data_IF_607336135162
#
_entry.id   IF_607336135162
#
_cell.length_a   1.000
_cell.length_b   1.000
_cell.length_c   1.000
_cell.angle_alpha   90.00
_cell.angle_beta   90.00
_cell.angle_gamma   90.00
#
_symmetry.space_group_name_H-M   'P 1'
#
loop_
_entity.id
_entity.type
_entity.pdbx_description
1 polymer ?
#
# COMPACT_ATOMS: atom_id res chain seq x y z
N UNK A 1 3.28 -12.55 -32.20
CA UNK A 1 2.29 -14.00 -32.07
C UNK A 1 2.43 -13.67 -30.70
N UNK A 2 1.08 -13.08 -30.16
CA UNK A 2 0.27 -12.85 -28.90
C UNK A 2 -0.76 -14.84 -28.70
N UNK A 3 0.01 -15.14 -27.67
CA UNK A 3 -1.00 -16.17 -27.01
C UNK A 3 -2.38 -15.63 -26.21
N UNK A 4 -3.24 -15.95 -26.85
CA UNK A 4 -4.71 -16.25 -26.41
C UNK A 4 -5.01 -17.06 -25.07
N UNK A 5 -4.96 -16.52 -23.66
CA UNK A 5 -5.35 -17.42 -22.66
C UNK A 5 -6.78 -17.35 -22.57
N UNK A 6 -7.77 -18.11 -23.55
CA UNK A 6 -9.00 -18.77 -22.90
C UNK A 6 -9.09 -19.03 -21.97
N UNK A 7 -9.96 -18.48 -20.86
CA UNK A 7 -10.00 -18.93 -19.36
C UNK A 7 -11.23 -19.75 -19.68
N UNK A 8 -10.78 -21.15 -18.87
CA UNK A 8 -11.68 -22.02 -18.32
C UNK A 8 -13.05 -21.29 -17.71
N UNK A 9 -14.15 -21.42 -18.10
CA UNK A 9 -14.83 -20.96 -16.91
C UNK A 9 -15.53 -23.06 -16.66
N UNK A 10 -14.89 -23.20 -15.65
CA UNK A 10 -15.28 -24.36 -15.18
C UNK A 10 -16.96 -24.07 -14.76
N UNK A 11 -17.47 -24.66 -15.37
CA UNK A 11 -19.00 -24.91 -14.50
C UNK A 11 -19.88 -25.83 -13.58
N UNK A 12 -19.61 -24.95 -12.68
CA UNK A 12 -20.20 -25.47 -11.05
C UNK A 12 -22.00 -26.03 -11.67
N UNK A 13 -21.64 -27.23 -11.75
CA UNK A 13 -23.04 -28.38 -11.67
C UNK A 13 -23.46 -27.32 -9.84
N UNK A 14 -24.78 -26.68 -10.22
CA UNK A 14 -25.35 -26.50 -9.07
C UNK A 14 -26.79 -27.79 -9.35
N UNK A 15 -26.43 -28.77 -8.57
CA UNK A 15 -27.42 -29.87 -8.42
C UNK A 15 -28.62 -28.86 -7.92
N UNK A 16 -29.63 -29.14 -8.91
CA UNK A 16 -30.82 -28.60 -8.48
C UNK A 16 -31.58 -29.43 -7.00
N UNK A 17 -31.86 -27.96 -6.50
CA UNK A 17 -32.94 -28.14 -4.92
C UNK A 17 -33.78 -29.42 -5.68
N UNK A 18 -33.27 -30.52 -4.51
CA UNK A 18 -34.49 -31.64 -4.33
C UNK A 18 -35.97 -30.59 -4.89
N UNK A 19 -36.92 -31.54 -5.43
CA UNK A 19 -38.30 -31.43 -5.50
C UNK A 19 -38.76 -31.61 -3.99
N UNK A 20 -38.69 -31.16 -3.18
CA UNK A 20 -39.45 -31.11 -2.06
C UNK A 20 -40.99 -30.77 -2.01
N UNK A 21 -41.83 -31.61 -0.97
CA UNK A 21 -43.16 -31.91 -1.68
C UNK A 21 -44.15 -31.17 -2.21
N UNK A 22 -45.04 -31.31 -2.82
CA UNK A 22 -46.07 -30.53 -3.45
C UNK A 22 -46.73 -30.14 -1.69
N UNK A 23 -46.76 -28.79 -1.69
CA UNK A 23 -47.38 -28.51 -0.85
C UNK A 23 -48.77 -28.58 -0.89
N UNK A 24 -49.62 -29.37 -0.26
CA UNK A 24 -51.09 -29.53 -0.40
C UNK A 24 -52.12 -28.17 0.43
N UNK A 25 -51.46 -27.30 -1.13
CA UNK A 25 -52.75 -26.42 -0.54
C UNK A 25 -54.24 -26.90 -0.79
N UNK A 26 -54.98 -27.94 -1.20
CA UNK A 26 -56.19 -28.77 -1.00
C UNK A 26 -56.67 -28.92 0.50
N UNK A 27 -55.93 -28.76 1.37
CA UNK A 27 -56.46 -28.79 2.74
C UNK A 27 -56.28 -28.20 3.48
N UNK A 28 -55.72 -26.68 3.05
CA UNK A 28 -55.74 -25.59 4.59
C UNK A 28 -57.12 -25.06 4.15
N UNK A 29 -57.60 -25.07 5.87
CA UNK A 29 -58.87 -24.68 5.62
C UNK A 29 -58.64 -22.85 5.62
N UNK A 30 -59.83 -22.18 5.29
CA UNK A 30 -60.03 -20.85 4.91
C UNK A 30 -59.67 -19.91 6.56
N UNK A 31 -59.76 -20.77 7.68
CA UNK A 31 -59.39 -20.29 9.00
C UNK A 31 -57.28 -20.22 8.87
N UNK A 32 -56.70 -20.67 8.60
CA UNK A 32 -55.43 -20.94 8.63
C UNK A 32 -54.74 -20.17 7.51
N UNK A 33 -55.28 -19.33 6.78
CA UNK A 33 -54.48 -18.65 5.25
C UNK A 33 -53.99 -17.55 6.17
N UNK A 34 -54.98 -17.12 7.30
CA UNK A 34 -54.56 -15.14 7.49
C UNK A 34 -53.38 -15.53 8.58
N UNK A 35 -53.35 -17.01 9.85
CA UNK A 35 -52.30 -16.82 10.62
C UNK A 35 -50.84 -16.67 9.57
N UNK A 36 -51.04 -17.60 8.20
CA UNK A 36 -49.64 -17.73 7.52
C UNK A 36 -49.31 -16.16 6.86
N UNK A 37 -49.71 -15.55 6.75
CA UNK A 37 -49.77 -14.48 5.94
C UNK A 37 -49.37 -13.43 6.86
N UNK A 38 -49.91 -13.23 8.44
CA UNK A 38 -49.52 -12.55 9.42
C UNK A 38 -47.84 -13.32 9.95
N UNK A 39 -47.74 -14.09 10.07
CA UNK A 39 -46.15 -14.35 10.03
C UNK A 39 -45.42 -14.15 9.39
N UNK A 40 -45.77 -14.65 7.88
CA UNK A 40 -44.87 -14.37 6.83
C UNK A 40 -44.17 -12.44 7.07
N UNK A 41 -45.37 -11.79 7.43
CA UNK A 41 -45.29 -10.25 7.13
C UNK A 41 -44.87 -9.67 8.42
N UNK A 42 -44.97 -10.91 9.54
CA UNK A 42 -44.31 -10.49 10.54
C UNK A 42 -42.58 -10.65 10.76
N UNK A 43 -42.15 -11.80 9.82
CA UNK A 43 -40.79 -12.46 10.06
C UNK A 43 -40.25 -11.29 8.53
N UNK A 44 -41.02 -10.71 7.72
CA UNK A 44 -40.19 -9.95 6.50
C UNK A 44 -40.41 -8.73 7.23
N UNK A 45 -41.42 -8.27 8.48
CA UNK A 45 -41.37 -6.85 8.91
C UNK A 45 -39.96 -6.70 10.03
N UNK A 46 -39.46 -8.11 10.54
CA UNK A 46 -38.36 -8.51 11.55
C UNK A 46 -37.48 -8.11 10.48
N UNK A 47 -37.21 -9.35 9.35
CA UNK A 47 -35.81 -8.93 8.19
C UNK A 47 -35.80 -7.07 7.66
N UNK A 48 -36.43 -6.66 7.44
CA UNK A 48 -36.83 -5.49 7.24
C UNK A 48 -36.12 -4.66 8.62
N UNK A 49 -36.61 -4.59 9.14
CA UNK A 49 -36.02 -3.82 10.50
C UNK A 49 -34.66 -4.19 10.87
N UNK A 50 -34.36 -5.63 10.57
CA UNK A 50 -32.70 -5.70 10.51
C UNK A 50 -31.67 -5.42 9.81
N UNK A 51 -31.97 -5.32 8.68
CA UNK A 51 -31.22 -4.94 7.38
C UNK A 51 -31.17 -3.29 7.60
N UNK A 52 -32.01 -2.66 7.96
CA UNK A 52 -32.35 -1.47 8.24
C UNK A 52 -31.07 -0.85 9.33
N UNK A 53 -31.26 -1.69 10.07
CA UNK A 53 -30.00 -1.18 11.20
C UNK A 53 -28.44 -1.68 10.99
N UNK A 54 -28.50 -3.05 9.62
CA UNK A 54 -27.19 -2.65 9.30
C UNK A 54 -26.41 -1.99 8.61
N UNK A 55 -27.83 -1.57 7.75
CA UNK A 55 -27.49 -0.40 7.11
C UNK A 55 -27.07 0.42 7.38
N UNK A 56 -27.77 1.20 8.63
CA UNK A 56 -27.31 2.41 9.46
C UNK A 56 -26.32 2.00 9.95
N UNK A 57 -25.40 0.84 11.05
CA UNK A 57 -24.38 0.72 10.68
C UNK A 57 -23.05 1.21 9.81
N UNK A 58 -23.53 0.72 8.63
CA UNK A 58 -22.44 0.75 7.40
C UNK A 58 -22.16 2.08 7.63
N UNK A 59 -23.37 2.97 7.07
CA UNK A 59 -23.45 4.22 7.20
C UNK A 59 -22.51 4.86 8.08
N UNK A 60 -23.02 5.18 9.02
CA UNK A 60 -22.27 5.36 10.48
C UNK A 60 -20.07 5.23 10.27
N UNK A 61 -20.29 4.06 9.96
CA UNK A 61 -18.54 3.59 9.56
C UNK A 61 -18.14 4.09 8.59
N UNK A 62 -18.65 4.46 7.66
CA UNK A 62 -18.48 4.95 6.53
C UNK A 62 -18.79 7.04 6.67
N UNK A 63 -19.28 7.53 7.56
CA UNK A 63 -19.04 8.99 7.88
C UNK A 63 -17.91 8.88 8.98
N UNK A 64 -17.51 8.44 9.78
CA UNK A 64 -16.48 8.38 10.32
C UNK A 64 -15.12 7.81 9.82
N UNK A 65 -15.12 7.08 8.85
CA UNK A 65 -14.02 6.71 8.29
C UNK A 65 -13.53 8.28 6.70
N UNK A 66 -14.45 8.75 6.19
CA UNK A 66 -14.68 10.07 5.90
C UNK A 66 -14.25 10.70 7.08
N UNK A 67 -14.31 11.12 7.80
CA UNK A 67 -13.95 12.27 8.67
C UNK A 67 -12.11 12.41 9.38
N UNK A 68 -11.98 10.49 8.92
CA UNK A 68 -10.96 10.51 9.50
C UNK A 68 -9.77 10.42 8.05
N UNK A 69 -10.32 10.19 7.07
CA UNK A 69 -9.49 10.74 5.41
C UNK A 69 -9.34 11.68 5.23
N UNK A 70 -10.24 12.60 5.86
CA UNK A 70 -10.33 14.40 5.78
C UNK A 70 -9.15 14.89 6.58
N UNK A 71 -9.39 14.27 8.00
CA UNK A 71 -8.25 14.79 9.28
C UNK A 71 -6.88 14.24 9.04
N UNK A 72 -6.89 13.01 8.16
CA UNK A 72 -5.88 12.64 7.65
C UNK A 72 -5.09 13.45 6.50
N UNK A 73 -5.84 14.05 5.63
CA UNK A 73 -5.58 15.02 4.51
C UNK A 73 -5.19 16.47 5.00
N UNK A 74 -5.67 17.19 5.72
CA UNK A 74 -5.74 18.61 5.96
C UNK A 74 -3.83 18.43 7.10
N UNK A 75 -3.01 17.21 7.46
CA UNK A 75 -2.34 17.34 7.99
C UNK A 75 -0.88 17.67 7.55
N UNK A 76 -0.64 18.06 8.01
CA UNK A 76 1.18 18.72 7.22
C UNK A 76 1.96 17.63 7.03
N UNK A 77 2.46 16.77 5.15
CA UNK A 77 2.68 15.70 4.74
C UNK A 77 3.76 15.26 5.69
N UNK A 78 4.67 16.25 6.13
CA UNK A 78 5.90 15.66 7.26
C UNK A 78 5.25 14.47 7.90
N UNK A 79 3.82 14.61 8.60
CA UNK A 79 3.60 13.78 10.14
C UNK A 79 3.05 12.42 9.33
N UNK A 80 3.19 11.95 7.78
CA UNK A 80 2.62 10.71 7.26
C UNK A 80 2.98 9.73 7.16
N UNK A 81 3.50 8.73 8.23
CA UNK A 81 4.52 7.28 8.04
C UNK A 81 3.77 6.73 7.65
N UNK A 82 4.45 5.77 6.22
CA UNK A 82 4.46 5.07 5.67
C UNK A 82 5.30 3.36 6.09
N UNK A 83 4.13 2.68 6.42
CA UNK A 83 4.87 1.16 7.65
C UNK A 83 4.72 -0.46 6.53
N UNK A 84 5.87 -1.14 7.01
CA UNK A 84 5.20 -2.51 5.91
C UNK A 84 4.75 -3.05 7.06
N UNK A 85 3.76 -3.52 6.71
CA UNK A 85 3.29 -4.37 8.59
C UNK A 85 3.41 -6.17 7.41
N UNK A 86 3.86 -7.36 7.57
CA UNK A 86 3.89 -8.67 7.20
C UNK A 86 3.76 -8.19 5.42
N UNK A 87 4.60 -7.68 4.95
CA UNK A 87 4.34 -7.12 3.72
C UNK A 87 2.70 -6.26 2.97
N UNK A 88 2.11 -6.00 3.98
CA UNK A 88 0.96 -4.84 4.08
C UNK A 88 1.38 -3.61 4.13
N UNK A 89 1.14 -2.43 3.29
CA UNK A 89 1.41 -1.44 3.68
C UNK A 89 0.19 -0.41 4.28
N UNK A 90 1.17 0.05 5.15
CA UNK A 90 -0.30 0.92 6.11
C UNK A 90 0.43 2.50 6.08
N UNK A 91 -0.53 3.47 6.22
CA UNK A 91 -0.39 4.38 6.21
C UNK A 91 -0.85 5.11 7.72
N UNK A 92 -0.08 5.74 8.44
CA UNK A 92 -0.39 6.38 9.76
C UNK A 92 -0.12 7.67 10.18
N UNK A 93 -0.57 7.97 11.05
CA UNK A 93 0.32 9.95 11.70
C UNK A 93 1.58 9.34 12.24
N UNK A 94 2.04 9.97 12.24
CA UNK A 94 3.21 9.91 13.43
C UNK A 94 2.80 10.41 14.36
N UNK A 95 2.01 11.23 14.83
CA UNK A 95 1.54 11.62 16.24
C UNK A 95 0.91 10.22 16.51
N UNK A 96 0.32 9.41 15.62
CA UNK A 96 -0.69 7.64 16.35
C UNK A 96 0.41 6.65 16.07
N UNK A 97 1.76 7.06 16.27
CA UNK A 97 3.09 6.50 16.78
C UNK A 97 3.77 6.29 17.92
N UNK A 98 3.66 8.31 18.11
CA UNK A 98 3.80 8.71 19.42
C UNK A 98 2.79 8.64 20.75
N UNK A 99 1.55 7.61 20.64
CA UNK A 99 0.59 7.81 21.64
C UNK A 99 1.11 7.55 23.05
N UNK A 100 2.23 5.90 22.86
CA UNK A 100 2.43 5.49 23.98
C UNK A 100 3.88 6.24 24.72
N UNK A 101 3.52 6.94 25.62
CA UNK A 101 4.96 7.90 26.12
C UNK A 101 5.74 6.91 26.61
N UNK A 102 6.82 7.31 26.63
CA UNK A 102 8.46 6.72 26.43
C UNK A 102 8.93 5.42 26.09
N UNK A 103 7.96 4.75 24.92
CA UNK A 103 7.89 3.63 24.18
C UNK A 103 9.12 4.09 22.75
N UNK A 104 9.90 2.70 22.95
CA UNK A 104 11.10 2.88 22.05
C UNK A 104 10.80 3.27 20.74
N UNK A 105 9.13 2.96 20.50
CA UNK A 105 8.15 3.64 19.21
C UNK A 105 8.48 5.24 18.74
N UNK A 106 7.93 5.76 20.56
CA UNK A 106 7.95 7.19 20.39
C UNK A 106 9.45 8.01 20.19
N UNK A 107 10.32 7.11 20.63
CA UNK A 107 11.33 8.13 20.92
C UNK A 107 12.11 7.77 19.25
N UNK A 108 11.77 6.59 18.16
CA UNK A 108 12.12 6.89 17.20
C UNK A 108 11.59 7.59 16.15
N UNK A 109 10.09 7.88 16.56
CA UNK A 109 9.28 8.68 15.59
C UNK A 109 9.57 10.63 16.53
N UNK A 110 10.12 11.05 17.53
CA UNK A 110 10.30 11.94 17.74
C UNK A 110 10.78 12.76 17.24
N UNK A 111 10.11 14.30 17.51
CA UNK A 111 11.25 15.19 16.26
C UNK A 111 12.32 15.51 16.49
N UNK A 112 12.88 15.14 17.56
CA UNK A 112 14.66 15.19 17.70
C UNK A 112 15.28 14.07 16.39
N UNK A 113 14.86 12.95 17.04
CA UNK A 113 15.57 11.92 15.58
C UNK A 113 14.81 11.73 14.92
N UNK A 114 13.35 11.73 14.32
CA UNK A 114 12.83 11.98 12.78
C UNK A 114 13.62 13.35 12.14
N UNK A 115 14.05 14.50 12.44
CA UNK A 115 14.25 15.66 11.75
C UNK A 115 15.68 14.88 11.40
N UNK A 116 16.35 14.09 12.17
CA UNK A 116 17.68 13.61 12.08
C UNK A 116 18.06 12.26 11.01
N UNK A 117 17.15 11.64 11.25
CA UNK A 117 16.72 10.35 10.25
C UNK A 117 16.29 10.85 8.46
N UNK A 118 15.73 11.77 8.61
CA UNK A 118 15.00 12.42 7.51
C UNK A 118 14.93 14.10 7.53
N UNK A 119 16.68 14.50 7.35
CA UNK A 119 16.92 15.47 7.22
C UNK A 119 16.86 15.95 6.23
N UNK A 120 15.48 16.41 5.24
CA UNK A 120 15.62 16.49 3.93
C UNK A 120 16.71 15.71 3.25
N UNK A 121 16.41 14.72 3.30
CA UNK A 121 17.75 13.52 2.67
C UNK A 121 17.68 13.88 1.63
N UNK A 122 18.48 14.51 0.47
CA UNK A 122 18.59 15.34 -0.49
C UNK A 122 17.68 14.10 -1.16
N UNK A 123 16.43 14.73 -1.44
CA UNK A 123 15.58 14.09 -2.66
C UNK A 123 16.32 13.67 -4.06
N UNK A 124 16.83 12.99 -4.66
CA UNK A 124 17.76 12.77 -5.31
C UNK A 124 17.93 13.36 -6.49
N UNK A 125 16.55 13.84 -6.65
CA UNK A 125 16.21 15.38 -7.67
C UNK A 125 16.74 16.68 -7.30
N UNK A 126 17.60 16.77 -6.30
CA UNK A 126 18.58 18.10 -5.97
C UNK A 126 19.83 17.85 -5.81
N UNK A 127 20.52 16.39 -6.00
CA UNK A 127 21.50 15.69 -6.07
C UNK A 127 22.61 17.20 -7.11
N UNK A 128 23.71 17.61 -6.33
CA UNK A 128 24.88 18.01 -7.05
C UNK A 128 25.06 16.65 -8.14
N UNK A 129 26.46 16.90 -9.26
CA UNK A 129 26.91 16.18 -9.83
C UNK A 129 27.82 15.61 -8.75
N UNK A 130 28.28 16.50 -7.78
CA UNK A 130 29.41 15.78 -7.10
C UNK A 130 28.49 14.73 -6.21
N UNK A 131 27.16 14.88 -5.62
CA UNK A 131 26.68 14.16 -4.73
C UNK A 131 26.27 13.15 -5.77
N UNK A 132 25.84 12.98 -6.69
CA UNK A 132 25.85 12.12 -7.89
C UNK A 132 27.11 10.92 -8.33
N UNK A 133 28.14 11.70 -8.09
CA UNK A 133 29.55 10.96 -8.60
C UNK A 133 30.06 10.21 -7.12
N UNK A 134 29.44 10.89 -5.99
CA UNK A 134 29.86 10.18 -4.81
C UNK A 134 28.95 9.37 -4.59
N UNK A 135 27.12 9.33 -4.90
CA UNK A 135 26.63 7.88 -4.57
C UNK A 135 27.11 6.62 -5.65
N UNK A 136 27.49 6.83 -6.81
CA UNK A 136 28.24 6.19 -7.74
C UNK A 136 29.44 5.35 -7.22
N UNK A 137 30.22 6.09 -6.92
CA UNK A 137 31.52 5.70 -5.98
C UNK A 137 31.19 4.68 -5.11
N UNK A 138 30.41 4.85 -4.51
CA UNK A 138 29.89 4.51 -3.27
C UNK A 138 28.87 3.44 -3.20
N UNK A 139 28.52 3.04 -4.48
CA UNK A 139 27.44 1.74 -4.66
C UNK A 139 28.09 0.98 -5.20
N UNK A 140 28.08 -0.13 -4.70
CA UNK A 140 29.10 -1.59 -4.22
C UNK A 140 28.79 -2.45 -5.96
N UNK A 141 27.91 -2.19 -7.14
CA UNK A 141 27.44 -2.92 -7.98
C UNK A 141 27.98 -1.38 -9.01
N UNK A 142 28.01 -0.50 -8.84
CA UNK A 142 28.74 0.02 -10.05
C UNK A 142 30.35 0.35 -10.21
N UNK A 143 30.56 0.13 -11.57
CA UNK A 143 31.64 0.41 -11.25
C UNK A 143 32.76 1.66 -11.49
N UNK A 144 33.97 2.21 -10.46
CA UNK A 144 34.10 3.47 -10.68
C UNK A 144 34.70 4.32 -11.82
N UNK A 145 34.40 3.58 -12.87
CA UNK A 145 34.25 4.22 -14.46
C UNK A 145 33.25 4.59 -14.45
N UNK A 146 32.28 4.19 -14.27
CA UNK A 146 30.53 5.00 -14.65
C UNK A 146 30.95 6.38 -13.99
N UNK A 147 31.11 6.49 -12.40
CA UNK A 147 31.36 8.05 -11.75
C UNK A 147 32.36 8.87 -11.98
N UNK A 148 33.31 7.98 -12.94
CA UNK A 148 34.23 9.19 -13.57
C UNK A 148 33.09 9.94 -15.08
N UNK A 149 32.86 9.06 -15.34
CA UNK A 149 31.62 8.97 -16.85
C UNK A 149 30.72 10.73 -16.56
N UNK A 150 30.08 10.16 -15.23
CA UNK A 150 29.12 10.83 -14.76
C UNK A 150 29.71 12.51 -14.60
N UNK A 151 31.17 12.68 -13.71
CA UNK A 151 31.63 13.28 -12.96
C UNK A 151 32.13 14.54 -14.33
N UNK A 152 32.33 14.01 -15.17
CA UNK A 152 32.94 14.31 -16.74
C UNK A 152 31.38 14.92 -17.61
N UNK A 153 30.46 14.62 -17.27
CA UNK A 153 29.72 14.95 -18.04
C UNK A 153 28.27 15.52 -16.84
N UNK A 154 29.14 15.67 -15.31
CA UNK A 154 28.10 16.99 -14.89
C UNK A 154 26.73 16.67 -14.59
N UNK A 155 26.72 15.08 -14.12
CA UNK A 155 24.77 14.34 -15.04
C UNK A 155 24.43 14.82 -12.97
N UNK A 156 23.61 15.88 -13.13
CA UNK A 156 23.23 16.06 -11.87
C UNK A 156 21.87 14.71 -11.12
N UNK A 157 21.01 15.66 -10.02
CA UNK A 157 20.57 14.31 -9.81
C UNK A 157 18.85 14.12 -10.49
N UNK A 158 18.50 15.03 -10.83
CA UNK A 158 17.17 15.48 -11.70
C UNK A 158 17.60 14.24 -13.04
N UNK A 159 18.67 15.00 -14.09
CA UNK A 159 19.03 14.23 -15.26
C UNK A 159 19.57 12.29 -14.39
N UNK A 160 19.95 11.72 -13.59
CA UNK A 160 20.66 10.71 -13.27
C UNK A 160 18.94 9.78 -13.60
N UNK A 161 18.07 10.82 -12.46
CA UNK A 161 16.63 10.18 -12.51
C UNK A 161 16.10 10.31 -13.81
N UNK A 162 16.07 10.41 -14.47
CA UNK A 162 16.03 10.77 -16.05
C UNK A 162 16.40 9.74 -17.17
N UNK A 163 18.03 9.56 -16.83
CA UNK A 163 18.23 8.70 -17.42
C UNK A 163 17.92 7.44 -17.96
N UNK A 164 17.79 6.80 -19.50
CA UNK A 164 17.37 6.08 -19.31
C UNK A 164 18.45 5.30 -19.93
N UNK A 165 18.03 3.28 -20.88
CA UNK A 165 19.35 2.36 -21.08
C UNK A 165 19.93 3.29 -22.41
N UNK A 166 19.34 3.92 -22.97
CA UNK A 166 20.18 4.16 -24.13
C UNK A 166 20.28 5.84 -23.98
N UNK A 167 20.31 6.65 -23.37
CA UNK A 167 21.12 7.98 -22.77
C UNK A 167 22.45 7.01 -22.25
N UNK A 168 22.66 6.28 -21.60
CA UNK A 168 23.37 5.86 -20.55
C UNK A 168 24.73 4.79 -21.62
N UNK A 169 24.30 4.42 -23.04
CA UNK A 169 24.94 4.17 -24.21
C UNK A 169 25.68 5.66 -24.94
N UNK A 170 24.77 6.92 -24.82
CA UNK A 170 25.33 7.59 -25.27
C UNK A 170 25.92 8.51 -24.81
N UNK A 171 26.33 8.04 -23.03
CA UNK A 171 27.17 8.55 -22.61
C UNK A 171 28.74 7.89 -22.30
N UNK A 172 29.12 6.82 -22.98
CA UNK A 172 29.84 5.94 -23.21
C UNK A 172 29.73 4.78 -22.55
N UNK A 173 28.51 4.39 -21.83
CA UNK A 173 28.60 2.86 -20.74
C UNK A 173 28.38 2.08 -21.77
N UNK A 174 29.20 1.12 -22.77
CA UNK A 174 28.95 0.39 -23.79
C UNK A 174 28.86 -0.86 -23.18
N UNK A 175 29.54 -1.17 -21.85
CA UNK A 175 29.53 -2.93 -21.47
C UNK A 175 27.85 -3.02 -21.03
N UNK A 176 27.76 -4.42 -21.49
CA UNK A 176 25.59 -4.55 -21.25
C UNK A 176 25.81 -5.05 -19.98
N UNK A 177 26.60 -5.38 -19.38
CA UNK A 177 26.32 -5.69 -17.98
C UNK A 177 26.57 -4.96 -16.95
N UNK A 178 27.50 -3.71 -17.13
CA UNK A 178 27.85 -2.60 -16.42
C UNK A 178 26.29 -1.30 -16.70
N UNK A 179 26.04 -1.55 -18.03
CA UNK A 179 24.78 -0.38 -18.15
C UNK A 179 23.15 -1.37 -17.72
N UNK A 180 23.26 -2.81 -17.43
CA UNK A 180 22.05 -3.06 -16.37
C UNK A 180 22.32 -3.46 -15.15
N UNK A 181 23.57 -2.94 -14.95
CA UNK A 181 23.56 -2.36 -13.38
C UNK A 181 23.49 -1.19 -12.91
N UNK A 182 23.56 -0.29 -13.74
CA UNK A 182 23.76 1.31 -13.40
C UNK A 182 21.99 1.27 -13.85
N UNK A 183 21.49 0.93 -14.31
CA UNK A 183 20.02 0.94 -14.68
C UNK A 183 18.90 0.48 -13.71
N UNK A 184 19.54 -0.91 -13.29
CA UNK A 184 18.67 -1.10 -11.79
C UNK A 184 19.32 -0.21 -10.60
N UNK A 185 20.54 -0.05 -11.05
CA UNK A 185 20.60 1.06 -9.35
C UNK A 185 19.91 2.42 -9.53
N UNK A 186 19.83 2.92 -10.75
CA UNK A 186 19.30 4.46 -11.19
C UNK A 186 17.26 3.81 -10.40
N UNK A 187 16.85 2.89 -11.05
CA UNK A 187 15.52 2.17 -10.95
C UNK A 187 15.38 2.02 -9.10
N UNK A 188 15.86 1.65 -8.79
CA UNK A 188 15.92 1.49 -7.16
C UNK A 188 16.59 2.48 -6.81
N UNK A 189 16.88 3.71 -7.16
CA UNK A 189 16.80 4.90 -6.81
C UNK A 189 15.69 5.55 -6.71
N UNK A 190 15.17 5.28 -7.71
CA UNK A 190 14.14 5.97 -8.34
C UNK A 190 12.64 5.42 -7.41
N UNK A 191 12.81 4.31 -7.21
CA UNK A 191 11.95 3.99 -6.20
C UNK A 191 12.02 4.10 -4.90
N UNK A 192 13.18 4.51 -4.60
CA UNK A 192 13.22 4.85 -3.16
C UNK A 192 12.93 6.22 -2.55
N UNK A 193 13.74 7.04 -3.33
CA UNK A 193 12.71 8.39 -4.12
C UNK A 193 11.71 8.54 -3.99
N UNK A 194 10.87 8.22 -4.94
CA UNK A 194 9.51 7.74 -4.54
C UNK A 194 8.69 7.46 -3.21
N UNK A 195 9.60 6.40 -2.91
CA UNK A 195 9.38 5.27 -1.63
C UNK A 195 9.87 5.90 -0.37
N UNK A 196 9.39 6.94 0.25
CA UNK A 196 9.71 7.51 1.77
C UNK A 196 8.93 6.83 3.16
N UNK A 197 9.32 5.57 2.60
CA UNK A 197 8.81 4.43 3.62
C UNK A 197 9.62 3.87 4.59
N UNK A 198 9.16 4.34 5.80
CA UNK A 198 9.90 3.84 7.02
C UNK A 198 9.63 2.19 6.93
N UNK A 199 10.51 1.39 6.63
CA UNK A 199 10.61 -0.21 6.89
C UNK A 199 11.24 -0.24 7.84
N UNK A 200 9.39 -0.52 9.01
CA UNK A 200 9.65 -1.33 10.04
C UNK A 200 9.22 -3.09 9.73
N UNK A 201 10.30 -3.72 9.69
CA UNK A 201 10.63 -4.76 9.53
C UNK A 201 10.24 -5.53 11.17
N UNK A 202 9.02 -6.18 10.77
CA UNK A 202 8.29 -7.09 11.85
C UNK A 202 8.91 -8.33 12.16
N UNK A 203 10.37 -8.29 12.43
CA UNK A 203 10.81 -9.55 13.58
C UNK A 203 9.73 -9.77 14.60
N UNK A 204 9.47 -11.27 15.05
CA UNK A 204 8.64 -11.26 15.93
C UNK A 204 9.50 -11.00 17.69
N UNK A 205 10.73 -10.12 17.14
CA UNK A 205 11.68 -9.90 18.36
C UNK A 205 11.39 -8.02 18.27
N UNK A 206 10.59 -7.59 17.74
CA UNK A 206 10.63 -5.86 17.68
C UNK A 206 9.52 -5.84 18.37
N UNK A 207 8.14 -6.72 18.44
CA UNK A 207 7.10 -6.50 19.69
C UNK A 207 7.73 -6.15 20.85
N UNK A 208 8.98 -7.42 21.18
CA UNK A 208 9.11 -7.75 22.76
C UNK A 208 9.80 -5.74 23.13
N UNK A 209 10.62 -5.38 22.27
CA UNK A 209 10.82 -3.90 22.29
C UNK A 209 10.23 -3.03 22.47
N UNK A 210 8.57 -2.66 21.54
CA UNK A 210 8.17 -1.82 21.22
C UNK A 210 6.91 -1.77 22.88
N UNK A 211 6.70 -2.86 23.04
CA UNK A 211 6.30 -2.66 24.67
C UNK A 211 7.18 -2.80 25.87
N UNK A 212 8.26 -2.70 25.47
CA UNK A 212 8.96 -2.61 26.97
C UNK A 212 9.79 -1.51 27.01
#
# INVERSE_FOLDING_TARGET
MYADKRTKHQSESTKAPGHEDGTDWETMTFDEFPNDIDTLMSEEQEALTNAKKELQKVKDNMEKEGDFIKKMSFSSKKDIVYLNVRGTFMIVKRSTLRIIKDSKLERQFDDSAWTDQHPDKLSSKKWSYEEVTGWAKRHAEIPDEVAVIFEENKVNGLELLALGRDDLKELGIQRPGTLALVTKAITDLRTRSQNQYVFIDHSAYCFGKIID
#
